data_IF_541407485384
#
_entry.id   IF_541407485384
#
_cell.length_a   1.000
_cell.length_b   1.000
_cell.length_c   1.000
_cell.angle_alpha   90.00
_cell.angle_beta   90.00
_cell.angle_gamma   90.00
#
_symmetry.space_group_name_H-M   'P 1'
#
loop_
_entity.id
_entity.type
_entity.pdbx_description
1 polymer ?
#
# COMPACT_ATOMS: atom_id res chain seq x y z
N UNK A 1 1.77 -16.81 74.02
CA UNK A 1 3.06 -16.18 73.39
C UNK A 1 3.02 -17.22 72.00
N UNK A 2 2.90 -17.22 71.02
CA UNK A 2 3.24 -15.75 70.49
C UNK A 2 2.70 -15.78 68.99
N UNK A 3 2.02 -14.68 68.94
CA UNK A 3 1.23 -14.02 67.71
C UNK A 3 2.55 -13.02 66.99
N UNK A 4 3.00 -12.37 67.83
CA UNK A 4 4.10 -10.84 67.32
C UNK A 4 5.05 -11.14 66.26
N UNK A 5 5.34 -12.32 66.35
CA UNK A 5 6.77 -12.28 65.09
C UNK A 5 6.22 -12.41 63.37
N UNK A 6 5.13 -13.24 63.09
CA UNK A 6 4.82 -13.47 62.02
C UNK A 6 3.86 -12.32 60.63
N UNK A 7 3.26 -11.15 61.70
CA UNK A 7 3.00 -10.13 61.28
C UNK A 7 4.09 -9.24 61.16
N UNK A 8 5.14 -9.14 61.91
CA UNK A 8 6.26 -8.30 61.69
C UNK A 8 7.13 -8.68 60.32
N UNK A 9 6.90 -9.67 59.63
CA UNK A 9 7.74 -10.37 58.67
C UNK A 9 7.14 -10.03 57.15
N UNK A 10 5.94 -9.98 57.68
CA UNK A 10 4.74 -10.08 56.48
C UNK A 10 5.15 -8.69 55.73
N UNK A 11 4.67 -7.56 57.08
CA UNK A 11 4.77 -6.17 56.77
C UNK A 11 6.21 -5.72 56.12
N UNK A 12 7.25 -6.72 56.64
CA UNK A 12 8.25 -6.04 55.87
C UNK A 12 8.55 -6.81 54.10
N UNK A 13 7.49 -7.62 53.88
CA UNK A 13 7.67 -8.27 52.92
C UNK A 13 7.06 -7.47 52.11
N UNK A 14 5.44 -7.28 52.06
CA UNK A 14 4.80 -6.22 51.67
C UNK A 14 5.64 -4.77 51.25
N UNK A 15 6.52 -4.26 52.70
CA UNK A 15 7.25 -2.76 52.51
C UNK A 15 7.65 -2.83 51.11
N UNK A 16 9.10 -4.04 51.04
CA UNK A 16 9.77 -4.10 50.02
C UNK A 16 9.61 -4.74 48.64
N UNK A 17 8.27 -5.08 48.34
CA UNK A 17 7.56 -5.44 46.62
C UNK A 17 7.71 -3.63 46.55
N UNK A 18 6.62 -2.89 47.18
CA UNK A 18 6.34 -1.85 46.93
C UNK A 18 7.57 -0.63 46.91
N UNK A 19 8.91 -1.07 47.72
CA UNK A 19 9.90 -0.13 47.53
C UNK A 19 10.70 -0.37 45.89
N UNK A 20 10.19 -1.53 45.65
CA UNK A 20 10.80 -1.99 44.07
C UNK A 20 10.68 -1.64 42.69
N UNK A 21 8.60 -1.97 42.68
CA UNK A 21 8.15 -1.06 42.26
C UNK A 21 8.35 0.16 42.07
N UNK A 22 8.22 1.05 42.88
CA UNK A 22 8.94 2.36 42.89
C UNK A 22 9.76 2.56 42.02
N UNK A 23 10.97 2.23 42.58
CA UNK A 23 12.37 1.96 41.89
C UNK A 23 12.12 1.78 40.47
N UNK A 24 11.57 0.72 40.35
CA UNK A 24 11.24 0.26 38.77
C UNK A 24 10.51 1.38 37.66
N UNK A 25 9.43 1.70 38.90
CA UNK A 25 8.62 3.35 37.75
C UNK A 25 9.31 4.49 37.87
N UNK A 26 10.10 4.30 38.75
CA UNK A 26 11.56 6.08 38.90
C UNK A 26 12.37 5.68 37.50
N UNK A 27 12.90 4.52 37.77
CA UNK A 27 13.59 4.05 36.19
C UNK A 27 12.88 4.18 35.03
N UNK A 28 11.87 3.64 34.66
CA UNK A 28 11.22 3.62 33.57
C UNK A 28 10.69 5.33 33.08
N UNK A 29 10.80 5.97 34.04
CA UNK A 29 10.09 7.13 33.73
C UNK A 29 11.64 8.37 33.22
N UNK A 30 12.74 8.11 34.30
CA UNK A 30 13.33 8.32 33.85
C UNK A 30 14.63 8.11 32.84
N UNK A 31 13.97 6.95 32.17
CA UNK A 31 14.51 5.93 30.96
C UNK A 31 14.19 6.80 29.87
N UNK A 32 12.75 7.04 29.74
CA UNK A 32 11.96 7.48 28.47
C UNK A 32 12.14 8.94 28.44
N UNK A 33 12.60 9.88 29.82
CA UNK A 33 13.00 11.15 29.35
C UNK A 33 14.52 11.79 28.64
N UNK A 34 15.34 10.35 28.86
CA UNK A 34 16.79 10.38 28.45
C UNK A 34 16.46 10.05 26.72
N UNK A 35 15.33 9.07 26.35
CA UNK A 35 15.13 8.98 24.86
C UNK A 35 14.83 9.94 23.91
N UNK A 36 14.35 11.08 24.74
CA UNK A 36 13.72 11.77 24.11
C UNK A 36 14.40 12.75 23.37
N UNK A 37 15.27 13.47 24.19
CA UNK A 37 16.81 14.24 24.53
C UNK A 37 17.64 13.62 22.59
N UNK A 38 17.11 13.01 22.80
CA UNK A 38 18.03 11.67 21.53
C UNK A 38 17.61 12.08 20.14
N UNK A 39 16.24 12.27 20.10
CA UNK A 39 15.78 12.39 18.45
C UNK A 39 15.27 13.93 18.39
N UNK A 40 15.36 14.71 18.84
CA UNK A 40 15.45 16.41 18.82
C UNK A 40 16.80 16.92 18.00
N UNK A 41 17.69 16.23 18.10
CA UNK A 41 19.27 16.46 17.98
C UNK A 41 19.69 16.31 16.19
N UNK A 42 18.63 15.47 15.31
CA UNK A 42 18.34 14.69 14.13
C UNK A 42 18.02 15.58 12.85
N UNK A 43 17.51 16.80 13.24
CA UNK A 43 16.54 17.63 12.32
C UNK A 43 16.84 18.71 11.58
N UNK A 44 18.17 18.55 11.73
CA UNK A 44 18.79 20.22 10.81
C UNK A 44 19.64 19.31 9.96
N UNK A 45 19.49 20.27 8.58
CA UNK A 45 20.43 19.08 6.91
C UNK A 45 19.06 18.52 6.59
N UNK A 46 18.84 19.39 5.40
CA UNK A 46 19.37 19.56 3.93
C UNK A 46 18.27 20.25 3.35
N UNK A 47 18.04 21.78 2.85
CA UNK A 47 17.30 22.45 1.81
C UNK A 47 18.20 22.22 0.77
N UNK A 48 17.93 21.34 -0.11
CA UNK A 48 18.34 21.76 -1.45
C UNK A 48 17.72 22.26 -2.28
N UNK A 49 18.78 23.31 -2.61
CA UNK A 49 18.68 24.48 -3.52
C UNK A 49 18.18 23.74 -5.35
N UNK A 50 16.88 24.33 -5.59
CA UNK A 50 16.78 23.68 -7.16
C UNK A 50 17.05 24.40 -7.83
N UNK A 51 18.36 24.11 -8.54
CA UNK A 51 19.24 24.84 -10.17
C UNK A 51 18.50 24.41 -11.06
N UNK A 52 17.48 25.04 -12.08
CA UNK A 52 16.89 24.40 -12.87
C UNK A 52 17.56 24.92 -13.91
N UNK A 53 18.55 23.74 -15.09
CA UNK A 53 19.39 23.60 -15.67
C UNK A 53 18.00 23.45 -16.94
N UNK A 54 17.95 24.31 -17.95
CA UNK A 54 17.00 24.47 -19.05
C UNK A 54 17.91 23.57 -20.39
N UNK A 55 17.95 22.74 -20.54
CA UNK A 55 17.95 21.64 -21.52
C UNK A 55 17.36 21.62 -23.06
N UNK A 56 17.22 22.20 -24.14
CA UNK A 56 16.30 21.94 -25.23
C UNK A 56 15.92 20.98 -25.80
N UNK A 57 14.63 20.26 -26.36
CA UNK A 57 14.18 19.50 -26.60
C UNK A 57 14.70 19.00 -27.79
N UNK A 58 14.92 17.86 -28.44
CA UNK A 58 15.47 16.60 -29.50
C UNK A 58 14.08 17.42 -30.64
N UNK A 59 14.20 17.54 -31.62
CA UNK A 59 13.02 17.64 -32.89
C UNK A 59 12.96 15.51 -33.06
N UNK A 60 11.43 15.21 -33.38
CA UNK A 60 11.14 13.98 -34.07
C UNK A 60 11.76 14.19 -35.57
N UNK A 61 12.58 12.96 -35.63
CA UNK A 61 13.04 12.14 -36.99
C UNK A 61 11.61 11.46 -38.06
N UNK A 62 11.39 11.97 -39.01
CA UNK A 62 10.24 11.45 -39.53
C UNK A 62 10.79 10.07 -40.43
N UNK A 63 10.98 8.84 -41.09
CA UNK A 63 10.73 8.24 -41.78
C UNK A 63 10.86 6.86 -42.15
N UNK A 64 10.55 5.94 -42.91
CA UNK A 64 9.42 5.09 -43.04
C UNK A 64 9.31 3.69 -43.31
N UNK A 65 8.05 3.38 -43.44
CA UNK A 65 7.93 2.09 -43.51
C UNK A 65 6.76 1.84 -44.98
N UNK A 66 6.74 0.63 -45.84
CA UNK A 66 7.66 -0.76 -45.57
C UNK A 66 7.56 -1.48 -46.72
N UNK A 67 8.29 -2.47 -47.12
CA UNK A 67 8.31 -2.91 -48.40
C UNK A 67 8.39 -4.45 -48.36
N UNK A 68 7.35 -5.02 -48.82
CA UNK A 68 7.08 -6.83 -48.72
C UNK A 68 8.32 -7.86 -49.71
N UNK A 69 8.17 -9.09 -49.06
CA UNK A 69 8.59 -10.03 -49.52
C UNK A 69 7.82 -11.09 -49.26
N UNK A 70 7.33 -11.78 -50.34
CA UNK A 70 6.69 -12.84 -50.70
C UNK A 70 7.96 -14.25 -50.55
N UNK A 71 7.63 -15.28 -49.97
CA UNK A 71 8.09 -16.33 -50.54
C UNK A 71 6.79 -17.21 -50.89
N UNK A 72 6.82 -17.89 -51.69
CA UNK A 72 5.72 -19.20 -52.07
C UNK A 72 6.61 -20.72 -51.57
N UNK A 73 6.09 -21.32 -50.95
CA UNK A 73 6.17 -22.73 -51.20
C UNK A 73 4.71 -23.80 -51.04
N UNK A 74 4.44 -24.10 -52.20
CA UNK A 74 3.64 -25.47 -52.46
C UNK A 74 3.73 -26.67 -52.50
N UNK A 75 3.43 -27.76 -51.25
CA UNK A 75 3.25 -28.59 -51.19
C UNK A 75 2.12 -29.86 -50.13
N UNK A 76 1.90 -30.36 -50.95
CA UNK A 76 0.06 -31.25 -50.50
C UNK A 76 0.22 -32.14 -49.17
N UNK A 77 0.04 -32.06 -48.37
CA UNK A 77 -0.94 -33.38 -47.02
C UNK A 77 -2.36 -33.41 -47.32
N UNK A 78 -3.01 -34.71 -47.02
CA UNK A 78 -4.53 -35.45 -47.20
C UNK A 78 -4.79 -35.45 -45.77
N UNK A 79 -6.30 -35.26 -45.81
CA UNK A 79 -7.15 -35.51 -44.99
C UNK A 79 -6.93 -35.91 -42.81
N UNK A 80 -7.76 -35.15 -42.44
CA UNK A 80 -8.31 -35.35 -41.80
C UNK A 80 -9.80 -33.84 -41.06
N UNK A 81 -11.05 -34.07 -41.56
CA UNK A 81 -11.64 -33.41 -40.89
C UNK A 81 -12.53 -34.02 -39.94
N UNK A 82 -11.75 -33.99 -39.09
CA UNK A 82 -12.63 -34.27 -37.52
C UNK A 82 -13.34 -32.66 -36.99
N UNK A 83 -14.29 -32.60 -37.49
CA UNK A 83 -15.48 -31.14 -36.96
C UNK A 83 -15.61 -30.90 -35.69
N UNK A 84 -14.76 -30.80 -35.11
CA UNK A 84 -14.41 -30.26 -33.83
C UNK A 84 -15.39 -29.16 -33.60
N UNK A 85 -16.72 -28.71 -32.71
CA UNK A 85 -17.57 -28.09 -32.97
C UNK A 85 -16.71 -27.38 -31.93
N UNK A 86 -15.91 -26.18 -32.18
CA UNK A 86 -15.65 -24.93 -31.37
C UNK A 86 -16.46 -24.10 -30.82
N UNK A 87 -17.17 -24.07 -30.12
CA UNK A 87 -18.04 -22.97 -29.48
C UNK A 87 -16.95 -21.96 -29.21
N UNK A 88 -17.45 -20.90 -30.66
CA UNK A 88 -16.64 -19.85 -29.81
C UNK A 88 -16.99 -18.83 -28.78
N UNK A 89 -16.05 -19.33 -27.83
CA UNK A 89 -16.33 -17.91 -26.64
C UNK A 89 -16.28 -16.72 -27.13
N UNK A 90 -17.34 -16.00 -27.66
CA UNK A 90 -17.33 -14.81 -27.53
C UNK A 90 -16.80 -13.85 -26.44
N UNK A 91 -15.28 -13.94 -26.13
CA UNK A 91 -14.40 -13.33 -25.39
C UNK A 91 -14.58 -11.98 -25.52
N UNK A 92 -16.01 -11.11 -25.27
CA UNK A 92 -15.98 -9.67 -24.93
C UNK A 92 -15.30 -8.78 -24.65
N UNK A 93 -14.33 -8.22 -24.67
CA UNK A 93 -12.80 -7.51 -24.90
C UNK A 93 -13.42 -6.56 -23.34
N UNK A 94 -13.45 -7.11 -22.25
CA UNK A 94 -13.68 -6.24 -21.28
C UNK A 94 -13.08 -5.31 -21.24
N UNK A 95 -13.50 -3.59 -20.70
CA UNK A 95 -12.43 -2.24 -21.25
C UNK A 95 -12.34 -2.14 -19.74
N UNK A 96 -11.00 -2.10 -19.41
CA UNK A 96 -10.50 -1.65 -17.94
C UNK A 96 -9.30 -0.23 -18.36
N UNK A 97 -9.66 0.37 -16.92
CA UNK A 97 -9.29 1.89 -17.18
C UNK A 97 -8.34 1.70 -15.56
N UNK A 98 -7.31 2.04 -15.50
CA UNK A 98 -6.19 2.56 -14.44
C UNK A 98 -6.49 3.82 -13.81
N UNK A 99 -6.36 3.96 -13.08
CA UNK A 99 -6.39 5.41 -12.44
C UNK A 99 -5.22 5.57 -11.22
N UNK A 100 -4.20 5.75 -11.71
CA UNK A 100 -2.67 6.10 -10.79
C UNK A 100 -3.04 6.65 -9.80
N UNK A 101 -2.86 6.26 -8.38
CA UNK A 101 -2.19 7.13 -7.12
C UNK A 101 -1.01 6.96 -6.82
N UNK A 102 -0.52 6.62 -7.48
CA UNK A 102 1.30 6.96 -7.15
C UNK A 102 1.82 6.16 -6.20
N UNK A 103 2.85 6.20 -5.56
CA UNK A 103 3.81 5.40 -4.39
C UNK A 103 4.44 6.33 -3.09
N UNK A 104 4.40 5.62 -2.07
CA UNK A 104 4.71 6.91 -0.54
C UNK A 104 4.73 6.00 -0.18
N UNK A 105 5.32 5.90 1.58
CA UNK A 105 5.77 5.07 2.39
C UNK A 105 5.16 5.65 3.66
N UNK A 106 5.35 4.75 4.69
CA UNK A 106 5.07 4.91 6.30
C UNK A 106 5.44 4.30 7.73
N UNK A 107 5.95 4.85 8.27
CA UNK A 107 6.10 3.80 9.51
C UNK A 107 5.23 3.65 10.72
N UNK A 108 4.35 4.15 10.21
CA UNK A 108 3.08 4.46 11.07
C UNK A 108 2.73 2.90 11.18
N UNK A 109 1.93 2.36 12.69
CA UNK A 109 1.61 1.29 13.54
C UNK A 109 -0.04 1.11 13.06
N UNK A 110 -0.53 2.72 12.50
CA UNK A 110 -2.08 2.62 12.58
C UNK A 110 -1.96 3.03 11.01
N UNK A 111 -3.40 2.66 10.71
CA UNK A 111 -3.68 3.52 9.18
C UNK A 111 -3.33 4.87 9.10
N UNK A 112 -2.28 5.42 8.69
CA UNK A 112 -1.99 6.65 8.45
C UNK A 112 -2.25 7.22 6.53
N UNK A 113 -2.17 8.57 6.92
CA UNK A 113 -2.49 9.29 5.04
C UNK A 113 -1.53 9.17 4.50
N UNK A 114 -1.38 8.70 3.19
CA UNK A 114 -0.46 8.83 2.49
C UNK A 114 0.14 9.90 1.39
N UNK A 115 0.37 10.56 1.49
CA UNK A 115 0.65 12.40 1.03
C UNK A 115 0.64 12.19 -0.22
N UNK A 116 -0.02 13.02 -1.33
CA UNK A 116 -0.09 12.64 -2.65
C UNK A 116 -0.82 11.67 -2.97
N UNK A 117 -1.45 10.62 -2.61
CA UNK A 117 -2.14 9.20 -3.08
C UNK A 117 -3.31 9.62 -2.59
N UNK A 118 -4.20 10.52 -3.49
CA UNK A 118 -5.51 10.96 -3.87
C UNK A 118 -6.05 10.64 -5.11
N UNK A 119 -6.85 10.65 -5.41
CA UNK A 119 -7.67 11.06 -6.85
C UNK A 119 -9.10 10.96 -6.50
N UNK A 120 -9.69 12.25 -7.21
CA UNK A 120 -11.77 12.39 -7.22
C UNK A 120 -12.27 11.24 -8.22
N UNK A 121 -13.27 10.67 -8.10
CA UNK A 121 -13.43 9.91 -9.12
C UNK A 121 -14.89 10.26 -9.49
N UNK A 122 -15.33 10.64 -10.64
CA UNK A 122 -16.96 10.94 -10.91
C UNK A 122 -17.32 9.54 -11.49
N UNK A 123 -18.23 8.85 -11.13
CA UNK A 123 -18.66 7.56 -12.14
C UNK A 123 -19.10 8.48 -13.40
N UNK A 124 -19.98 8.95 -13.44
CA UNK A 124 -20.98 10.08 -14.65
C UNK A 124 -20.02 10.11 -15.60
N UNK A 125 -18.42 10.32 -15.60
CA UNK A 125 -17.35 9.86 -16.65
C UNK A 125 -16.92 8.43 -17.15
N UNK A 126 -17.63 7.51 -16.74
CA UNK A 126 -17.42 6.39 -16.87
C UNK A 126 -18.90 5.52 -17.25
N UNK A 127 -18.50 5.07 -18.56
CA UNK A 127 -20.18 3.88 -18.88
C UNK A 127 -20.41 2.66 -18.45
N UNK A 128 -21.38 2.82 -17.74
CA UNK A 128 -21.91 1.34 -17.04
C UNK A 128 -20.76 0.60 -16.01
N UNK A 129 -19.97 1.18 -15.35
CA UNK A 129 -19.46 0.39 -14.28
C UNK A 129 -19.44 -1.02 -14.34
N UNK A 130 -18.92 -2.02 -14.18
CA UNK A 130 -19.20 -3.28 -13.98
C UNK A 130 -18.68 -3.49 -12.35
N UNK A 131 -17.29 -3.41 -12.36
CA UNK A 131 -16.64 -3.52 -10.54
C UNK A 131 -15.29 -2.07 -10.81
N UNK A 132 -15.07 -1.70 -9.57
CA UNK A 132 -14.41 -1.46 -9.05
C UNK A 132 -13.17 -1.58 -7.89
N UNK A 133 -11.88 -1.72 -8.26
CA UNK A 133 -10.35 -3.22 -7.41
C UNK A 133 -9.53 -2.22 -6.94
N UNK A 134 -9.27 -2.15 -6.20
CA UNK A 134 -7.83 -1.00 -5.33
C UNK A 134 -6.70 -2.41 -5.55
N UNK A 135 -5.54 -1.30 -6.18
CA UNK A 135 -4.40 -2.87 -6.33
C UNK A 135 -3.23 -1.69 -6.50
N UNK A 136 -2.24 -2.57 -5.57
CA UNK A 136 -0.74 -1.91 -4.80
C UNK A 136 0.05 -2.97 -4.89
N UNK A 137 1.31 -2.22 -5.00
CA UNK A 137 2.47 -3.32 -4.98
C UNK A 137 3.08 -2.53 -3.22
N UNK A 138 2.79 -3.87 -2.26
CA UNK A 138 3.60 -3.71 -1.46
C UNK A 138 4.42 -4.17 -0.74
N UNK A 139 5.24 -3.77 -0.06
CA UNK A 139 6.23 -4.45 0.99
C UNK A 139 6.89 -3.51 2.08
N UNK A 140 7.65 -4.13 2.65
CA UNK A 140 7.58 -4.29 4.27
C UNK A 140 9.67 -4.09 4.17
N UNK A 141 10.13 -3.05 4.92
CA UNK A 141 11.64 -2.80 4.70
C UNK A 141 12.17 -4.46 5.39
N UNK A 142 13.00 -5.21 4.85
CA UNK A 142 13.94 -6.12 5.25
C UNK A 142 12.54 -7.46 5.48
N UNK A 143 11.31 -7.00 5.24
CA UNK A 143 10.62 -8.34 5.29
C UNK A 143 10.35 -8.54 6.46
N UNK A 144 10.28 -7.91 7.41
CA UNK A 144 9.53 -7.47 8.83
C UNK A 144 8.48 -7.07 8.94
N UNK A 145 7.57 -8.06 9.78
CA UNK A 145 6.32 -7.63 9.76
C UNK A 145 5.18 -7.99 8.99
N UNK A 146 4.37 -6.93 8.48
CA UNK A 146 3.56 -6.58 7.75
C UNK A 146 3.43 -5.38 6.96
N UNK A 147 3.31 -5.05 5.69
CA UNK A 147 2.30 -3.74 5.04
C UNK A 147 1.40 -4.15 4.83
N UNK A 148 0.44 -2.88 4.84
CA UNK A 148 -0.50 -3.24 4.66
C UNK A 148 -1.21 -1.33 4.34
N UNK A 149 -2.20 -1.44 3.19
CA UNK A 149 -3.08 -0.13 2.30
C UNK A 149 -4.47 -0.68 2.26
N UNK A 150 -5.12 0.42 2.38
CA UNK A 150 -6.23 0.67 2.37
C UNK A 150 -6.89 2.02 1.45
N UNK A 151 -7.90 2.12 1.05
CA UNK A 151 -8.73 3.43 0.49
C UNK A 151 -9.65 3.66 1.36
N UNK A 152 -9.52 5.13 1.63
CA UNK A 152 -10.19 6.17 2.51
C UNK A 152 -10.78 7.07 1.47
N UNK A 153 -12.68 7.05 1.67
CA UNK A 153 -13.10 8.29 1.32
C UNK A 153 -13.50 9.22 2.00
N UNK A 154 -12.53 10.25 1.44
CA UNK A 154 -11.97 11.36 2.02
C UNK A 154 -13.62 12.12 2.58
N UNK A 155 -14.64 12.41 1.73
CA UNK A 155 -15.75 12.92 2.16
C UNK A 155 -16.85 12.47 2.88
N UNK A 156 -16.78 10.92 2.86
CA UNK A 156 -17.45 10.44 3.66
C UNK A 156 -17.26 10.15 5.17
N UNK A 157 -15.90 10.19 5.16
CA UNK A 157 -15.02 10.02 6.32
C UNK A 157 -14.68 8.28 6.80
N UNK A 158 -14.88 7.74 5.47
CA UNK A 158 -15.02 6.59 5.71
C UNK A 158 -14.03 5.38 5.44
N UNK A 159 -13.27 4.65 5.59
CA UNK A 159 -12.07 3.44 5.59
C UNK A 159 -13.03 2.50 4.59
N UNK A 160 -12.55 2.07 3.75
CA UNK A 160 -12.91 0.74 2.77
C UNK A 160 -12.34 -0.16 3.07
N UNK A 161 -12.70 -0.89 3.87
CA UNK A 161 -12.38 -2.45 4.24
C UNK A 161 -11.91 -3.10 3.21
N UNK A 162 -12.84 -3.32 2.41
CA UNK A 162 -13.20 -4.42 0.98
C UNK A 162 -11.95 -4.23 0.16
N UNK A 163 -11.46 -2.89 -0.18
CA UNK A 163 -10.17 -2.59 0.02
C UNK A 163 -8.67 -2.59 -0.11
N UNK A 164 -9.06 -3.22 1.56
CA UNK A 164 -7.37 -3.75 1.94
C UNK A 164 -6.65 -4.63 1.46
N UNK A 165 -5.60 -4.42 1.26
CA UNK A 165 -4.49 -5.22 0.87
C UNK A 165 -2.77 -5.41 1.62
N UNK A 166 -2.44 -6.14 1.77
CA UNK A 166 -0.97 -6.75 2.74
C UNK A 166 -0.21 -7.54 2.06
N UNK A 167 0.78 -7.23 2.61
CA UNK A 167 2.37 -8.19 2.13
C UNK A 167 3.36 -8.06 3.06
N UNK A 168 3.50 -9.59 3.69
CA UNK A 168 4.45 -9.44 4.37
C UNK A 168 5.80 -9.70 4.20
N UNK A 169 6.21 -9.37 3.29
CA UNK A 169 7.21 -9.46 2.37
C UNK A 169 8.41 -8.02 2.03
N UNK A 170 9.74 -8.57 1.92
CA UNK A 170 10.61 -6.97 1.24
C UNK A 170 10.39 -7.10 -0.14
N UNK A 171 9.95 -7.63 -0.42
CA UNK A 171 9.61 -7.61 -2.12
C UNK A 171 8.20 -7.04 -2.48
N UNK A 172 8.34 -5.99 -3.30
CA UNK A 172 7.07 -5.18 -3.91
C UNK A 172 6.33 -6.76 -4.63
N UNK A 173 5.06 -6.72 -3.96
CA UNK A 173 3.98 -7.82 -4.41
C UNK A 173 3.18 -6.91 -5.45
N UNK A 174 2.41 -6.87 -6.49
CA UNK A 174 0.92 -6.20 -6.76
C UNK A 174 -0.19 -7.32 -5.84
N UNK A 175 -0.85 -6.54 -4.96
CA UNK A 175 -2.16 -7.27 -4.72
C UNK A 175 -3.21 -6.49 -5.34
N UNK A 176 -4.29 -7.06 -5.30
CA UNK A 176 -5.62 -6.66 -5.65
C UNK A 176 -6.54 -6.95 -4.53
N UNK A 177 -7.53 -5.64 -4.60
CA UNK A 177 -8.16 -5.86 -2.49
C UNK A 177 -9.57 -6.70 -3.70
N UNK A 178 -10.50 -6.70 -2.82
CA UNK A 178 -11.79 -7.32 -3.27
C UNK A 178 -12.50 -6.08 -4.36
N UNK A 179 -13.83 -6.30 -4.62
CA UNK A 179 -14.65 -5.46 -5.41
C UNK A 179 -14.96 -4.28 -4.08
N UNK A 180 -14.62 -2.89 -4.54
CA UNK A 180 -15.60 -1.48 -3.76
C UNK A 180 -16.27 -1.31 -4.26
N UNK A 181 -17.07 -0.54 -3.19
CA UNK A 181 -18.51 0.17 -3.79
C UNK A 181 -18.21 1.29 -4.89
N UNK A 182 -19.11 1.28 -5.91
CA UNK A 182 -18.81 2.02 -7.01
C UNK A 182 -19.91 3.40 -6.24
N UNK A 183 -19.14 4.59 -6.11
CA UNK A 183 -20.10 5.77 -5.47
C UNK A 183 -20.93 6.06 -6.91
N UNK A 184 -22.41 6.71 -5.82
CA UNK A 184 -23.13 7.35 -7.04
C UNK A 184 -22.80 8.58 -7.38
N UNK A 185 -21.79 9.33 -6.71
CA UNK A 185 -21.69 10.68 -6.66
C UNK A 185 -19.78 10.88 -6.69
N UNK A 186 -19.65 11.87 -7.60
CA UNK A 186 -17.97 11.90 -7.37
C UNK A 186 -17.50 12.02 -5.95
N UNK A 187 -16.95 11.59 -5.66
CA UNK A 187 -16.01 11.11 -4.63
C UNK A 187 -14.53 10.83 -4.55
N UNK A 188 -13.98 11.13 -3.59
CA UNK A 188 -12.04 11.28 -3.48
C UNK A 188 -11.79 10.43 -2.69
N UNK A 189 -10.78 9.29 -3.36
CA UNK A 189 -10.43 8.25 -2.68
C UNK A 189 -8.93 8.85 -1.98
N UNK A 190 -8.49 8.45 -1.17
CA UNK A 190 -7.09 8.75 -0.36
C UNK A 190 -6.42 7.43 -0.18
N UNK A 191 -5.17 6.85 -0.24
CA UNK A 191 -4.57 6.11 -0.02
C UNK A 191 -4.01 5.85 1.66
N UNK A 192 -4.35 4.92 2.59
CA UNK A 192 -3.86 5.06 4.01
C UNK A 192 -3.28 3.90 3.84
N UNK A 193 -1.97 3.60 4.56
CA UNK A 193 -0.82 2.65 4.79
C UNK A 193 -0.46 2.33 6.32
N UNK A 194 -0.19 0.99 7.03
CA UNK A 194 0.10 1.06 8.37
C UNK A 194 1.51 0.03 7.91
N UNK A 195 2.44 -0.28 9.15
CA UNK A 195 3.02 -1.20 8.92
C UNK A 195 2.96 -1.89 10.60
N UNK A 196 3.38 -3.09 10.45
CA UNK A 196 2.71 -3.76 11.96
C UNK A 196 3.97 -3.48 12.53
N UNK A 197 5.18 -3.10 12.46
CA UNK A 197 6.65 -2.61 13.38
C UNK A 197 6.68 -1.05 12.81
N UNK A 198 6.97 -0.30 13.57
CA UNK A 198 7.68 1.27 13.30
C UNK A 198 9.17 1.07 12.80
N UNK A 199 9.68 0.48 12.91
CA UNK A 199 11.30 0.31 12.88
C UNK A 199 11.03 0.06 11.00
N UNK A 200 10.13 -0.44 10.93
CA UNK A 200 10.62 -1.11 9.96
C UNK A 200 9.03 -0.25 8.47
N UNK A 201 9.36 0.63 7.44
CA UNK A 201 8.66 0.64 6.77
C UNK A 201 7.52 0.06 5.78
N UNK A 202 6.37 0.03 5.49
CA UNK A 202 5.48 0.35 4.67
C UNK A 202 5.74 1.00 3.50
N UNK A 203 6.26 0.35 2.49
CA UNK A 203 6.19 0.97 0.77
C UNK A 203 5.28 0.76 0.20
N UNK A 204 3.96 1.50 -0.29
CA UNK A 204 3.31 1.40 -1.40
C UNK A 204 3.49 1.67 -2.54
N UNK A 205 3.57 1.19 -3.62
CA UNK A 205 4.09 1.41 -5.00
C UNK A 205 3.30 1.24 -5.97
N UNK A 206 3.08 1.93 -6.55
CA UNK A 206 1.86 1.42 -8.11
C UNK A 206 0.29 1.55 -7.85
N UNK A 207 0.51 2.38 -6.62
CA UNK A 207 -1.31 2.35 -6.29
C UNK A 207 -2.05 2.87 -7.14
N UNK A 208 -3.23 2.03 -7.72
CA UNK A 208 -4.23 2.50 -8.98
C UNK A 208 -5.53 1.64 -8.24
N UNK A 209 -6.39 2.81 -8.89
CA UNK A 209 -8.02 1.83 -9.41
C UNK A 209 -8.11 1.27 -10.45
N UNK A 210 -8.63 -0.09 -10.60
CA UNK A 210 -8.55 -0.53 -11.63
C UNK A 210 -10.22 0.24 -11.93
N UNK A 211 -10.58 0.24 -12.82
CA UNK A 211 -12.57 0.32 -13.31
C UNK A 211 -12.56 -0.48 -14.51
N UNK A 212 -13.55 -1.35 -14.37
CA UNK A 212 -13.50 -2.54 -15.41
C UNK A 212 -15.21 -2.29 -15.54
N UNK A 213 -15.40 -1.85 -17.09
CA UNK A 213 -17.12 -1.55 -17.90
C UNK A 213 -17.42 -3.26 -17.81
N UNK A 214 -18.94 -2.62 -18.61
CA UNK A 214 -19.43 -3.84 -18.86
C UNK A 214 -19.63 -4.10 -20.39
#
# INVERSE_FOLDING_TARGET
MDQSSSTKILGKLGLSILAISLVDLLFLNWWVYRYDKLKVKNENVQQRVIERDLSPSPTPVLSPAPSPAADNNVEKDVKVSTVNRTETVVQTSQKEIFIPLGSSSTKSNSYAELAGLEVTIDPSKYWAIDSMIFEASLWVDGGNGRAWAQLYVVDDKNPLIESQVSNPTSGGVLKSSGKIPIPSTSKTFRVQAKTDLVDYAAHVENARIKITLR
#
